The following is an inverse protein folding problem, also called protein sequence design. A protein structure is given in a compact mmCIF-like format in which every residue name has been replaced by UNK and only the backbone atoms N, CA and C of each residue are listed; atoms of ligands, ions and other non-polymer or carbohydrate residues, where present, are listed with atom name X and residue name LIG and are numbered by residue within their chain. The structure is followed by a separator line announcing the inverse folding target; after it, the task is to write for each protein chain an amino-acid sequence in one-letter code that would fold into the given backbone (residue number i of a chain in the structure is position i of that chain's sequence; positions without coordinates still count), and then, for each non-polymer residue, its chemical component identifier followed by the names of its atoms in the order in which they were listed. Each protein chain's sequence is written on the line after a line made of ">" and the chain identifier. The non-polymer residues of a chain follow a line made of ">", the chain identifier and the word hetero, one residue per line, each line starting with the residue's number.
data_IF_166983093348
#
_entry.id   IF_166983093348
#
_cell.length_a   1.000
_cell.length_b   1.000
_cell.length_c   1.000
_cell.angle_alpha   90.00
_cell.angle_beta   90.00
_cell.angle_gamma   90.00
#
_symmetry.space_group_name_H-M   'P 1'
#
loop_
_entity.id
_entity.type
_entity.pdbx_description
1 polymer ?
#
# COMPACT_ATOMS: atom_id res chain seq x y z
N UNK A 1 12.21 -34.85 -59.82
CA UNK A 1 11.17 -34.14 -59.64
C UNK A 1 10.40 -35.01 -58.27
N UNK A 2 11.84 -34.29 -57.23
CA UNK A 2 11.43 -33.07 -56.10
C UNK A 2 10.17 -33.91 -55.46
N UNK A 3 10.11 -33.92 -53.94
CA UNK A 3 11.00 -33.28 -53.17
C UNK A 3 10.54 -33.30 -51.36
N UNK A 4 10.61 -33.51 -50.66
CA UNK A 4 10.96 -33.54 -48.90
C UNK A 4 9.50 -33.68 -47.92
N UNK A 5 9.93 -34.11 -47.24
CA UNK A 5 10.89 -34.08 -46.19
C UNK A 5 10.43 -33.28 -45.07
N UNK A 6 10.15 -33.17 -43.93
CA UNK A 6 9.67 -32.56 -42.94
C UNK A 6 9.60 -32.54 -41.48
N UNK A 7 10.51 -33.55 -41.16
CA UNK A 7 10.62 -33.54 -39.83
C UNK A 7 10.83 -32.72 -38.45
N UNK A 8 10.16 -32.44 -37.48
CA UNK A 8 10.79 -31.73 -36.37
C UNK A 8 12.07 -31.65 -35.61
N UNK A 9 12.73 -30.54 -35.50
CA UNK A 9 13.84 -30.95 -34.57
C UNK A 9 13.75 -30.85 -33.21
N UNK A 10 14.01 -31.64 -32.36
CA UNK A 10 13.92 -30.68 -30.71
C UNK A 10 15.48 -30.69 -30.75
N UNK A 11 15.63 -29.82 -29.66
CA UNK A 11 17.36 -29.45 -28.94
C UNK A 11 17.56 -27.52 -29.05
N UNK A 12 17.04 -27.19 -28.14
CA UNK A 12 18.09 -25.66 -28.04
C UNK A 12 18.51 -26.51 -26.85
N UNK A 13 19.81 -27.13 -27.36
CA UNK A 13 20.73 -27.17 -25.99
C UNK A 13 21.73 -25.89 -26.10
N UNK A 14 21.99 -25.77 -24.40
CA UNK A 14 22.44 -24.37 -24.05
C UNK A 14 24.06 -24.21 -24.08
N UNK A 15 24.33 -23.59 -25.18
CA UNK A 15 26.05 -23.58 -26.15
C UNK A 15 26.89 -23.46 -25.40
N UNK A 16 26.84 -23.52 -23.72
CA UNK A 16 28.45 -23.62 -23.36
C UNK A 16 28.15 -25.01 -22.01
N UNK A 17 27.72 -26.32 -22.54
CA UNK A 17 27.44 -27.35 -21.47
C UNK A 17 28.56 -28.25 -22.07
N UNK A 18 29.78 -28.44 -22.00
CA UNK A 18 30.64 -29.34 -22.18
C UNK A 18 30.87 -30.65 -21.32
N UNK A 19 30.03 -32.16 -22.18
CA UNK A 19 29.90 -32.82 -21.78
C UNK A 19 29.90 -34.23 -20.85
N UNK A 20 31.37 -33.47 -20.40
CA UNK A 20 31.77 -34.31 -19.28
C UNK A 20 32.03 -34.20 -17.59
N UNK A 21 31.11 -33.65 -17.10
CA UNK A 21 31.15 -33.04 -15.49
C UNK A 21 29.92 -33.82 -15.35
N UNK A 22 30.19 -34.97 -14.46
CA UNK A 22 28.97 -35.69 -13.97
C UNK A 22 29.21 -34.84 -12.82
N UNK A 23 28.20 -34.32 -11.91
CA UNK A 23 27.81 -34.17 -10.83
C UNK A 23 28.95 -33.65 -9.45
N UNK A 24 29.07 -32.12 -9.77
CA UNK A 24 29.23 -31.46 -8.70
C UNK A 24 27.93 -30.89 -8.20
N UNK A 25 27.88 -31.25 -6.46
CA UNK A 25 26.68 -30.69 -5.70
C UNK A 25 26.68 -29.17 -5.99
N UNK A 26 25.48 -29.05 -6.18
CA UNK A 26 24.72 -27.39 -6.52
C UNK A 26 25.48 -26.74 -5.25
N UNK A 27 26.27 -25.99 -5.74
CA UNK A 27 26.91 -24.89 -4.40
C UNK A 27 25.49 -24.04 -4.21
N UNK A 28 25.16 -23.57 -3.00
CA UNK A 28 24.10 -22.46 -2.64
C UNK A 28 23.95 -21.52 -3.25
N UNK A 29 23.50 -21.36 -4.27
CA UNK A 29 23.34 -20.21 -5.05
C UNK A 29 23.62 -18.59 -4.02
N UNK A 30 25.18 -18.24 -4.70
CA UNK A 30 25.23 -16.70 -3.95
C UNK A 30 24.49 -15.66 -4.24
N UNK A 31 23.71 -14.81 -3.38
CA UNK A 31 23.20 -13.73 -3.07
C UNK A 31 23.56 -12.91 -3.86
N UNK A 32 22.86 -12.74 -5.32
CA UNK A 32 23.01 -11.69 -6.01
C UNK A 32 23.18 -10.57 -5.66
N UNK A 33 24.13 -10.33 -5.49
CA UNK A 33 25.03 -8.72 -5.00
C UNK A 33 24.67 -7.29 -6.22
N UNK A 34 23.44 -6.67 -6.10
CA UNK A 34 22.90 -5.66 -6.82
C UNK A 34 24.21 -5.07 -7.12
N UNK A 35 23.87 -4.65 -8.20
CA UNK A 35 24.93 -4.00 -9.30
C UNK A 35 24.71 -2.01 -8.80
N UNK A 36 26.06 -1.67 -8.85
CA UNK A 36 26.62 -0.34 -8.46
C UNK A 36 25.36 0.71 -9.33
N UNK A 37 25.03 0.16 -9.99
CA UNK A 37 24.01 1.42 -11.29
C UNK A 37 22.56 1.13 -10.27
N UNK A 38 22.21 0.40 -10.08
CA UNK A 38 20.92 0.43 -9.93
C UNK A 38 21.07 0.96 -8.57
N UNK A 39 21.52 0.71 -8.00
CA UNK A 39 21.65 1.89 -6.18
C UNK A 39 21.38 3.28 -6.37
N UNK A 40 22.71 3.78 -7.65
CA UNK A 40 22.59 5.25 -7.91
C UNK A 40 21.07 5.84 -8.74
N UNK A 41 20.59 4.73 -9.41
CA UNK A 41 19.39 5.33 -9.79
C UNK A 41 18.03 4.93 -8.78
N UNK A 42 18.47 4.59 -7.34
CA UNK A 42 17.58 4.17 -6.67
C UNK A 42 17.77 5.64 -5.61
N UNK A 43 18.77 6.04 -5.78
CA UNK A 43 19.31 7.49 -4.72
C UNK A 43 18.87 8.58 -5.12
N UNK A 44 18.73 8.21 -6.84
CA UNK A 44 18.40 9.85 -7.50
C UNK A 44 16.76 9.95 -7.83
N UNK A 45 16.14 8.60 -6.90
CA UNK A 45 15.13 8.96 -6.89
C UNK A 45 14.28 9.41 -5.58
N UNK A 46 15.00 9.47 -4.73
CA UNK A 46 15.03 10.08 -2.98
C UNK A 46 15.47 11.22 -3.53
N UNK A 47 14.22 11.62 -1.97
CA UNK A 47 14.56 13.07 -1.62
C UNK A 47 15.65 13.39 -1.28
N UNK A 48 15.82 15.06 -1.76
CA UNK A 48 17.60 15.39 -1.62
C UNK A 48 17.99 15.64 -0.16
N UNK A 49 16.85 15.75 1.04
CA UNK A 49 17.12 16.38 2.02
C UNK A 49 17.68 15.04 2.98
N UNK A 50 18.53 15.38 3.61
CA UNK A 50 18.98 14.35 4.44
C UNK A 50 18.27 14.05 5.66
N UNK A 51 18.27 12.15 5.49
CA UNK A 51 17.33 11.92 6.40
C UNK A 51 16.03 11.32 5.73
N UNK A 52 16.05 11.69 4.43
CA UNK A 52 14.79 11.68 3.91
C UNK A 52 14.35 10.07 3.27
N UNK A 53 13.98 9.09 3.36
CA UNK A 53 13.66 7.86 2.54
C UNK A 53 12.72 8.25 1.84
N UNK A 54 11.59 9.02 1.74
CA UNK A 54 10.66 9.47 0.78
C UNK A 54 11.42 9.96 -1.07
N UNK A 55 10.62 9.19 -1.87
CA UNK A 55 10.75 9.24 -2.93
C UNK A 55 10.74 11.09 -3.57
N UNK A 56 11.35 11.28 -4.57
CA UNK A 56 11.41 13.26 -5.00
C UNK A 56 9.88 12.91 -5.71
N UNK A 57 9.27 14.10 -5.65
CA UNK A 57 7.63 14.38 -6.66
C UNK A 57 8.27 15.79 -7.31
N UNK A 58 8.96 16.40 -7.27
CA UNK A 58 8.91 17.33 -8.24
C UNK A 58 10.42 17.94 -7.35
N UNK A 59 11.22 18.92 -7.99
CA UNK A 59 12.40 19.87 -8.20
C UNK A 59 13.32 19.15 -6.07
N UNK A 60 13.51 17.65 -7.02
CA UNK A 60 14.65 16.86 -6.09
C UNK A 60 13.96 16.82 -4.83
N UNK A 61 12.39 17.23 -4.49
CA UNK A 61 12.03 16.94 -2.60
C UNK A 61 11.08 16.49 -3.14
N UNK A 62 10.75 15.26 -1.69
CA UNK A 62 9.42 15.03 -1.44
C UNK A 62 8.23 15.87 -1.42
N UNK A 63 6.66 15.19 -1.26
CA UNK A 63 5.99 16.05 -1.20
C UNK A 63 5.73 16.13 0.41
N UNK A 64 6.32 16.22 1.66
CA UNK A 64 6.70 16.80 2.78
C UNK A 64 7.57 17.82 2.58
N UNK A 65 8.52 17.78 1.69
CA UNK A 65 9.71 18.72 1.92
C UNK A 65 9.71 19.63 0.63
N UNK A 66 8.26 20.08 0.32
CA UNK A 66 8.24 21.25 -0.79
C UNK A 66 8.03 20.55 -2.25
N UNK A 67 8.22 19.05 -2.63
CA UNK A 67 8.10 18.44 -3.58
C UNK A 67 6.84 18.42 -4.18
N UNK A 68 6.46 19.28 -5.13
CA UNK A 68 5.03 19.76 -5.96
C UNK A 68 4.29 20.81 -5.93
N UNK A 69 3.36 21.34 -6.43
CA UNK A 69 2.34 22.10 -6.32
C UNK A 69 2.01 22.36 -5.28
N UNK A 70 1.77 22.97 -4.52
CA UNK A 70 0.88 23.39 -2.96
C UNK A 70 -0.62 23.82 -3.63
N UNK A 71 -1.36 24.37 -2.43
CA UNK A 71 -2.86 24.72 -3.17
C UNK A 71 -2.65 26.28 -3.12
N UNK A 72 -2.87 27.21 -3.59
CA UNK A 72 -3.08 28.81 -3.86
C UNK A 72 -4.07 29.05 -2.77
N UNK A 73 -4.56 28.37 -2.04
CA UNK A 73 -5.06 28.99 -0.85
C UNK A 73 -4.67 29.31 0.07
N UNK A 74 -4.38 30.68 0.75
CA UNK A 74 -3.50 31.08 1.86
C UNK A 74 -3.59 29.90 3.14
N UNK A 75 -2.32 29.82 3.94
CA UNK A 75 -2.71 28.95 4.77
C UNK A 75 -2.97 27.91 4.68
N UNK A 76 -2.90 27.12 3.22
CA UNK A 76 -3.32 25.62 2.83
C UNK A 76 -1.89 24.82 2.64
N UNK A 77 -1.62 24.06 3.37
CA UNK A 77 -0.43 22.99 3.10
C UNK A 77 -0.76 21.86 2.13
N UNK A 78 -2.16 21.53 1.98
CA UNK A 78 -2.08 20.51 1.08
C UNK A 78 -1.95 20.94 -0.15
N UNK A 79 -1.14 19.38 -0.78
CA UNK A 79 -0.83 19.70 -2.23
C UNK A 79 -2.20 20.21 -3.05
N UNK A 80 -1.73 20.55 -4.33
CA UNK A 80 -2.69 20.93 -5.80
C UNK A 80 -3.06 19.42 -6.36
N UNK A 81 -4.54 19.76 -6.60
CA UNK A 81 -4.58 18.69 -7.55
C UNK A 81 -5.10 19.09 -9.00
N UNK A 82 -6.07 20.22 -9.30
CA UNK A 82 -6.85 20.51 -10.34
C UNK A 82 -6.41 22.15 -10.30
N UNK A 83 -6.39 22.89 -10.83
CA UNK A 83 -6.00 24.55 -11.28
C UNK A 83 -5.52 24.94 -9.84
N UNK A 84 -4.42 24.50 -9.20
CA UNK A 84 -3.56 24.95 -8.19
C UNK A 84 -4.53 24.53 -6.92
N UNK A 85 -5.33 24.21 -6.84
CA UNK A 85 -5.96 23.88 -5.89
C UNK A 85 -5.89 22.13 -5.13
N UNK A 86 -6.87 22.32 -4.20
CA UNK A 86 -6.19 21.22 -3.27
C UNK A 86 -7.73 20.74 -3.66
N UNK A 87 -8.27 19.18 -3.13
CA UNK A 87 -9.73 18.43 -3.13
C UNK A 87 -10.97 19.79 -2.59
N UNK A 88 -10.28 20.11 -1.37
CA UNK A 88 -11.01 20.53 -0.56
C UNK A 88 -11.46 21.93 -0.47
N UNK A 89 -10.49 22.99 -1.69
CA UNK A 89 -10.51 24.24 -1.54
C UNK A 89 -11.13 23.90 -3.74
N UNK A 90 -11.60 22.95 -4.15
CA UNK A 90 -11.83 23.43 -5.69
C UNK A 90 -11.34 22.67 -6.49
N UNK A 91 -10.17 21.84 -6.08
CA UNK A 91 -9.01 21.19 -6.69
C UNK A 91 -10.02 19.82 -7.65
N UNK A 92 -10.52 19.82 -7.90
CA UNK A 92 -11.29 18.83 -8.88
C UNK A 92 -12.36 19.01 -9.70
N UNK A 93 -12.56 18.09 -10.37
CA UNK A 93 -13.77 18.61 -11.69
C UNK A 93 -15.29 17.86 -11.15
N UNK A 94 -16.14 18.51 -11.90
CA UNK A 94 -17.88 18.25 -11.88
C UNK A 94 -17.79 16.71 -12.52
N UNK A 95 -18.95 16.10 -11.89
CA UNK A 95 -19.35 14.49 -12.61
C UNK A 95 -20.17 15.24 -14.14
N UNK A 96 -19.37 14.62 -14.93
CA UNK A 96 -20.36 15.01 -16.52
C UNK A 96 -21.53 14.00 -16.84
N UNK A 97 -21.86 13.91 -15.75
CA UNK A 97 -23.62 13.43 -15.69
C UNK A 97 -24.38 14.38 -15.54
N UNK A 98 -25.13 14.79 -16.54
CA UNK A 98 -26.24 15.86 -16.43
C UNK A 98 -27.39 15.33 -14.96
N UNK A 99 -27.47 16.80 -14.66
CA UNK A 99 -28.28 17.25 -13.26
C UNK A 99 -27.36 16.69 -11.81
N UNK A 100 -25.96 16.47 -12.04
CA UNK A 100 -25.04 15.90 -11.19
C UNK A 100 -24.41 16.87 -10.58
N UNK A 101 -24.39 17.33 -9.29
CA UNK A 101 -23.67 18.33 -8.81
C UNK A 101 -22.47 17.69 -8.18
N UNK A 102 -21.52 16.29 -8.20
CA UNK A 102 -21.24 16.38 -6.73
C UNK A 102 -19.75 16.08 -8.15
N UNK A 103 -18.70 16.18 -7.10
CA UNK A 103 -17.11 15.94 -7.94
C UNK A 103 -17.39 14.46 -8.53
N UNK A 104 -16.41 14.43 -9.79
CA UNK A 104 -15.57 13.59 -10.43
C UNK A 104 -14.34 13.03 -9.36
N UNK A 105 -14.63 11.69 -9.44
CA UNK A 105 -13.24 10.86 -8.48
C UNK A 105 -12.59 10.49 -9.77
N UNK A 106 -12.85 9.74 -10.79
CA UNK A 106 -12.07 9.61 -11.84
C UNK A 106 -13.34 9.47 -13.33
N UNK A 107 -12.38 9.95 -14.56
CA UNK A 107 -12.99 9.10 -15.76
C UNK A 107 -14.47 10.44 -15.90
N UNK A 108 -14.07 11.71 -15.47
CA UNK A 108 -14.97 12.80 -15.44
C UNK A 108 -16.42 12.10 -14.38
N UNK A 109 -16.54 10.89 -13.65
CA UNK A 109 -17.25 10.69 -13.04
C UNK A 109 -17.56 10.55 -11.69
N UNK A 110 -18.29 10.99 -10.99
CA UNK A 110 -18.42 10.82 -9.53
C UNK A 110 -18.52 9.32 -9.02
N UNK A 111 -18.39 8.92 -7.88
CA UNK A 111 -18.48 7.05 -7.06
C UNK A 111 -20.23 6.93 -7.66
N UNK A 112 -21.08 7.46 -7.25
CA UNK A 112 -22.66 6.83 -7.73
C UNK A 112 -22.76 6.56 -9.82
N UNK A 113 -22.34 7.43 -10.24
CA UNK A 113 -22.06 7.48 -11.68
C UNK A 113 -20.51 6.59 -12.06
N UNK A 114 -20.08 5.82 -11.54
CA UNK A 114 -18.59 4.48 -12.32
C UNK A 114 -17.47 5.37 -12.09
N UNK A 115 -16.84 6.79 -11.23
CA UNK A 115 -15.83 7.04 -11.10
C UNK A 115 -15.02 6.13 -10.48
N UNK A 116 -15.62 5.13 -9.84
CA UNK A 116 -14.44 4.05 -9.02
C UNK A 116 -14.48 2.72 -9.60
N UNK A 117 -13.14 1.48 -9.22
CA UNK A 117 -13.31 1.10 -10.14
C UNK A 117 -14.64 -0.16 -9.45
N UNK A 118 -15.13 -0.95 -10.44
CA UNK A 118 -16.29 -2.29 -10.14
C UNK A 118 -15.73 -3.53 -9.23
N UNK A 119 -16.30 -3.75 -8.78
CA UNK A 119 -16.44 -5.26 -8.07
C UNK A 119 -16.04 -6.05 -9.22
N UNK A 120 -15.00 -6.88 -9.01
CA UNK A 120 -14.55 -8.49 -10.04
C UNK A 120 -15.52 -9.10 -10.02
N UNK A 121 -16.68 -9.23 -8.85
CA UNK A 121 -17.37 -10.55 -8.32
C UNK A 121 -19.03 -10.10 -9.32
N UNK A 122 -18.97 -11.51 -10.06
CA UNK A 122 -19.68 -11.43 -11.17
C UNK A 122 -21.23 -10.84 -10.85
N UNK A 123 -21.92 -9.69 -11.54
CA UNK A 123 -22.96 -8.88 -11.73
C UNK A 123 -23.33 -8.16 -10.45
N UNK A 124 -21.82 -7.64 -9.97
CA UNK A 124 -21.77 -6.74 -8.62
C UNK A 124 -21.67 -5.44 -9.53
N UNK A 125 -22.55 -4.77 -8.84
CA UNK A 125 -22.48 -3.33 -9.71
C UNK A 125 -21.76 -2.44 -8.40
N UNK A 126 -21.23 -2.55 -7.68
CA UNK A 126 -20.46 -1.84 -6.38
C UNK A 126 -19.04 -1.47 -6.81
N UNK A 127 -18.63 -0.35 -6.15
CA UNK A 127 -17.47 0.10 -6.47
C UNK A 127 -16.63 -0.56 -5.46
N UNK A 128 -14.93 -1.43 -5.93
CA UNK A 128 -14.05 -2.21 -4.72
C UNK A 128 -13.61 -0.94 -4.01
N UNK A 129 -13.30 -1.56 -3.30
CA UNK A 129 -12.21 -0.98 -1.85
C UNK A 129 -11.05 -1.09 -1.90
N UNK A 130 -10.91 -2.60 -1.79
CA UNK A 130 -9.37 -3.36 -2.09
C UNK A 130 -9.83 -4.36 -2.73
N UNK A 131 -7.96 -4.86 -2.87
CA UNK A 131 -8.49 -5.91 -3.30
C UNK A 131 -9.15 -6.51 -5.27
N UNK A 132 -9.38 -6.19 -5.66
CA UNK A 132 -10.79 -5.59 -6.60
C UNK A 132 -12.09 -5.82 -6.30
N UNK A 133 -12.13 -6.20 -4.91
CA UNK A 133 -13.69 -6.31 -4.18
C UNK A 133 -14.63 -5.28 -3.61
N UNK A 134 -15.85 -5.28 -3.05
CA UNK A 134 -16.26 -4.23 -2.88
C UNK A 134 -16.26 -4.83 -0.94
N UNK A 135 -16.78 -3.75 -0.30
CA UNK A 135 -17.14 -4.72 1.38
C UNK A 135 -17.69 -6.17 1.39
N UNK A 136 -18.92 -6.47 0.98
CA UNK A 136 -19.58 -7.50 0.92
C UNK A 136 -19.04 -8.98 0.10
N UNK A 137 -17.96 -8.61 -0.71
CA UNK A 137 -16.90 -9.50 -1.34
C UNK A 137 -15.52 -9.40 -1.18
N UNK A 138 -15.74 -9.30 0.05
CA UNK A 138 -14.44 -9.22 0.70
C UNK A 138 -13.32 -8.20 0.24
N UNK A 139 -13.64 -7.06 -0.43
CA UNK A 139 -12.93 -5.53 -0.14
C UNK A 139 -12.32 -4.99 1.14
N UNK A 140 -12.34 -5.68 2.32
CA UNK A 140 -12.40 -5.07 3.45
C UNK A 140 -12.02 -5.89 4.88
N UNK A 141 -11.43 -5.71 5.76
CA UNK A 141 -11.35 -6.34 6.90
C UNK A 141 -12.71 -6.33 7.88
N UNK A 142 -12.90 -7.48 8.14
CA UNK A 142 -13.68 -8.00 9.23
C UNK A 142 -13.59 -7.65 10.74
N UNK A 143 -14.94 -7.20 11.55
CA UNK A 143 -14.30 -7.32 12.78
C UNK A 143 -13.76 -8.65 13.85
N UNK A 144 -12.97 -8.63 14.17
CA UNK A 144 -12.39 -9.98 15.00
C UNK A 144 -13.31 -10.61 15.92
N UNK A 145 -14.50 -9.74 16.27
CA UNK A 145 -15.29 -10.79 17.45
C UNK A 145 -16.35 -11.70 16.31
N UNK A 146 -16.16 -12.65 17.21
CA UNK A 146 -17.71 -13.51 16.56
C UNK A 146 -18.93 -12.82 16.01
N UNK A 147 -19.37 -13.25 14.91
CA UNK A 147 -20.73 -12.91 14.54
C UNK A 147 -20.44 -11.52 14.23
N UNK A 148 -19.33 -10.49 14.06
CA UNK A 148 -19.54 -9.39 14.04
C UNK A 148 -19.26 -9.37 12.45
N UNK A 149 -20.04 -8.87 11.77
CA UNK A 149 -19.56 -8.13 10.14
C UNK A 149 -19.17 -7.09 10.13
N UNK A 150 -19.47 -6.10 10.64
CA UNK A 150 -19.04 -4.66 10.95
C UNK A 150 -17.61 -4.63 10.72
N UNK A 151 -17.35 -3.18 9.49
CA UNK A 151 -16.03 -3.25 9.18
C UNK A 151 -15.06 -2.93 10.57
N UNK A 152 -13.69 -3.56 9.75
CA UNK A 152 -12.67 -2.78 10.65
C UNK A 152 -11.44 -2.81 10.55
N UNK A 153 -10.41 -1.74 11.23
CA UNK A 153 -9.16 -1.53 10.90
C UNK A 153 -8.21 -1.58 11.25
N UNK A 154 -6.79 -1.80 10.41
CA UNK A 154 -5.68 -1.92 11.24
C UNK A 154 -5.54 -1.02 12.57
N UNK A 155 -5.67 -0.05 12.63
CA UNK A 155 -5.23 1.23 13.73
C UNK A 155 -6.48 1.06 14.77
N UNK A 156 -7.33 0.26 14.80
CA UNK A 156 -8.71 -0.72 15.41
C UNK A 156 -8.27 -1.91 16.16
N UNK A 157 -7.16 -2.78 15.64
CA UNK A 157 -6.58 -3.75 15.81
C UNK A 157 -7.28 -4.99 15.02
N UNK A 158 -7.45 -4.30 14.09
CA UNK A 158 -8.65 -5.18 13.07
C UNK A 158 -10.70 -5.68 14.01
N UNK A 159 -10.80 -4.60 14.82
CA UNK A 159 -11.74 -4.34 15.77
C UNK A 159 -12.83 -3.40 15.18
N UNK A 160 -14.06 -3.60 15.08
CA UNK A 160 -14.99 -2.89 14.46
C UNK A 160 -14.78 -1.56 15.79
N UNK A 161 -14.99 0.04 15.05
CA UNK A 161 -15.09 1.13 16.23
C UNK A 161 -15.93 0.74 17.46
N UNK A 162 -17.05 -0.31 17.81
CA UNK A 162 -17.74 -0.51 19.18
C UNK A 162 -16.66 -1.20 19.62
N UNK A 163 -16.54 -2.18 19.14
CA UNK A 163 -15.66 -3.68 20.05
C UNK A 163 -14.19 -3.09 20.14
N UNK A 164 -13.64 -2.25 19.33
CA UNK A 164 -12.61 -1.24 19.61
C UNK A 164 -12.99 -0.82 20.84
N UNK A 165 -13.63 0.27 21.16
CA UNK A 165 -14.01 1.23 22.41
C UNK A 165 -14.23 0.68 24.28
N UNK A 166 -14.81 -0.69 23.87
CA UNK A 166 -14.53 -1.78 24.60
C UNK A 166 -13.78 -2.66 24.89
N UNK A 167 -12.36 -2.35 24.20
CA UNK A 167 -11.35 -3.32 24.96
C UNK A 167 -10.91 -2.94 25.81
N UNK A 168 -10.12 -2.90 26.97
CA UNK A 168 -9.56 -2.84 28.02
C UNK A 168 -8.66 -1.79 27.61
N UNK A 169 -8.68 -0.73 27.78
CA UNK A 169 -7.21 0.23 27.64
C UNK A 169 -6.15 -0.49 28.76
N UNK A 170 -5.83 -1.17 27.77
CA UNK A 170 -3.99 -2.02 28.80
C UNK A 170 -3.54 -0.17 28.92
N UNK A 171 -3.12 -0.32 30.00
CA UNK A 171 -2.43 1.13 30.28
C UNK A 171 -0.93 0.96 29.73
N UNK A 172 -0.07 2.04 28.85
CA UNK A 172 1.14 1.21 28.66
C UNK A 172 1.65 1.10 29.29
N UNK A 173 2.63 -0.66 29.24
CA UNK A 173 3.60 -0.68 30.21
C UNK A 173 4.87 0.05 30.19
N UNK A 174 4.71 0.92 31.59
CA UNK A 174 5.84 1.61 31.80
C UNK A 174 6.75 0.86 32.88
N UNK A 175 7.74 0.14 32.57
CA UNK A 175 9.12 -0.20 33.09
C UNK A 175 9.41 -0.19 34.32
N UNK A 176 8.63 1.67 34.80
CA UNK A 176 10.03 2.38 35.78
C UNK A 176 9.43 2.14 36.95
N UNK A 177 8.94 1.42 37.48
CA UNK A 177 8.41 1.06 39.24
C UNK A 177 8.25 -0.17 39.56
N UNK A 178 9.70 -0.80 40.33
CA UNK A 178 9.59 -1.83 40.91
C UNK A 178 10.82 -1.26 42.05
N UNK A 179 10.42 -0.71 42.99
CA UNK A 179 10.62 -0.61 44.16
C UNK A 179 9.41 -0.29 45.59
N UNK A 180 10.26 -1.53 46.27
CA UNK A 180 10.42 -1.79 47.42
C UNK A 180 8.67 -1.28 48.19
N UNK A 181 8.04 -2.49 48.60
CA UNK A 181 7.38 -1.69 50.17
C UNK A 181 7.91 -3.09 51.07
N UNK A 182 9.16 -2.50 51.81
CA UNK A 182 9.28 -3.26 52.89
C UNK A 182 8.09 -3.63 54.13
N UNK A 183 7.77 -4.66 54.03
CA UNK A 183 6.47 -5.02 55.01
C UNK A 183 7.44 -5.23 56.33
N UNK A 184 6.91 -4.18 57.24
CA UNK A 184 7.65 -4.55 58.94
C UNK A 184 6.68 -5.51 59.45
N UNK A 185 7.20 -6.16 59.62
CA UNK A 185 6.51 -7.70 60.96
C UNK A 185 6.61 -7.27 62.41
N UNK A 186 5.69 -6.72 62.69
CA UNK A 186 5.96 -6.75 64.50
C UNK A 186 3.87 -6.34 64.16
N UNK A 187 3.43 -6.96 63.61
CA UNK A 187 1.41 -7.24 64.24
C UNK A 187 1.12 -8.65 64.68
N UNK A 188 1.60 -9.48 64.79
CA UNK A 188 0.93 -10.39 65.88
C UNK A 188 1.71 -11.09 67.06
N UNK A 189 1.72 -10.28 68.23
CA UNK A 189 1.10 -10.69 69.71
C UNK A 189 0.31 -10.97 70.18
#
# INVERSE_FOLDING_TARGET
>A
MDAMGGTTPPSSANKWRLPFILDAPALPSEPELKSPAQDEKKRRRMCKVAGCTKYIVQMGRCCRHGGGKKCLVDGCFTGAKHRGLCWKHGGCTECTVDGCNKNAKARGLCWSHGGGTRCQHSGCTKVTISKGFCWAHGGGKRCLVSDCIKPAFERTHNFCQMHYKKLPRVPRYRPEQLESTEIDADMYI
#
